data_IF_389974452527
#
_entry.id   IF_389974452527
#
_cell.length_a   1.000
_cell.length_b   1.000
_cell.length_c   1.000
_cell.angle_alpha   90.00
_cell.angle_beta   90.00
_cell.angle_gamma   90.00
#
_symmetry.space_group_name_H-M   'P 1'
#
loop_
_entity.id
_entity.type
_entity.pdbx_description
1 polymer ?
#
# COMPACT_ATOMS: atom_id res chain seq x y z
N UNK A 1 -11.49 -10.32 -28.11
CA UNK A 1 -10.71 -10.47 -26.95
C UNK A 1 -9.37 -9.26 -26.81
N UNK A 2 -9.90 -8.59 -25.41
CA UNK A 2 -8.85 -7.63 -25.22
C UNK A 2 -7.76 -8.64 -24.21
N UNK A 3 -6.97 -8.19 -24.81
CA UNK A 3 -5.52 -8.75 -24.11
C UNK A 3 -5.08 -8.02 -23.00
N UNK A 4 -5.83 -8.01 -21.93
CA UNK A 4 -5.51 -7.76 -20.28
C UNK A 4 -4.78 -8.50 -19.69
N UNK A 5 -3.17 -7.71 -19.36
CA UNK A 5 -2.25 -8.21 -18.67
C UNK A 5 -2.61 -8.18 -17.38
N UNK A 6 -2.81 -9.22 -16.90
CA UNK A 6 -3.22 -9.20 -15.20
C UNK A 6 -1.45 -9.24 -14.57
N UNK A 7 -1.35 -8.48 -13.99
CA UNK A 7 0.01 -7.83 -13.54
C UNK A 7 -0.05 -8.06 -12.11
N UNK A 8 -0.26 -9.19 -11.05
CA UNK A 8 -0.36 -9.56 -9.60
C UNK A 8 1.18 -9.08 -8.56
N UNK A 9 1.60 -7.84 -7.95
CA UNK A 9 2.11 -8.04 -6.99
C UNK A 9 1.99 -7.25 -5.40
N UNK A 10 2.52 -7.84 -5.18
CA UNK A 10 2.55 -7.12 -3.89
C UNK A 10 3.91 -5.87 -3.18
N UNK A 11 3.48 -4.81 -2.95
CA UNK A 11 4.29 -3.71 -2.80
C UNK A 11 5.39 -3.54 -1.33
N UNK A 12 6.29 -4.12 -1.38
CA UNK A 12 6.68 -3.57 -0.46
C UNK A 12 7.05 -2.29 0.22
N UNK A 13 7.21 -1.29 -0.68
CA UNK A 13 7.06 0.35 -0.34
C UNK A 13 6.04 0.48 0.13
N UNK A 14 4.87 -0.02 -0.84
CA UNK A 14 3.47 0.42 -0.43
C UNK A 14 3.07 0.31 0.91
N UNK A 15 3.34 -1.12 1.46
CA UNK A 15 3.00 -1.83 2.31
C UNK A 15 3.58 -1.42 3.71
N UNK A 16 4.73 -0.81 3.55
CA UNK A 16 6.09 0.09 4.76
C UNK A 16 5.30 1.16 5.22
N UNK A 17 4.16 2.04 4.03
CA UNK A 17 3.64 3.06 4.59
C UNK A 17 2.16 3.10 5.46
N UNK A 18 1.50 1.47 4.89
CA UNK A 18 0.51 1.16 5.46
C UNK A 18 1.30 0.43 7.06
N UNK A 19 1.95 -0.05 7.09
CA UNK A 19 2.64 -0.55 8.39
C UNK A 19 2.67 0.32 9.35
N UNK A 20 3.19 1.98 8.84
CA UNK A 20 3.55 3.18 9.76
C UNK A 20 2.04 3.94 10.34
N UNK A 21 1.92 3.41 9.19
CA UNK A 21 0.04 4.00 9.87
C UNK A 21 -0.72 3.08 10.82
N UNK A 22 -0.68 1.94 10.73
CA UNK A 22 -1.18 0.91 11.80
C UNK A 22 -0.22 1.04 13.20
N UNK A 23 1.12 1.53 12.94
CA UNK A 23 2.03 1.88 14.36
C UNK A 23 1.07 3.16 14.66
N UNK A 24 1.16 4.62 13.92
CA UNK A 24 0.54 5.38 14.53
C UNK A 24 -1.25 5.15 14.71
N UNK A 25 -1.63 4.46 14.49
CA UNK A 25 -3.06 4.08 14.63
C UNK A 25 -3.36 2.77 16.08
N UNK A 26 -2.26 2.28 16.53
CA UNK A 26 -2.24 1.76 17.56
C UNK A 26 -1.51 2.70 18.96
N UNK A 27 -0.59 3.43 18.34
CA UNK A 27 -0.22 4.26 19.24
C UNK A 27 -1.13 5.18 20.00
N UNK A 28 -2.11 5.60 19.44
CA UNK A 28 -3.03 6.55 19.38
C UNK A 28 -4.71 6.08 19.77
N UNK A 29 -4.26 4.66 20.60
CA UNK A 29 -5.58 4.04 21.27
C UNK A 29 -5.18 3.66 22.24
N UNK A 30 -6.36 3.63 23.42
CA UNK A 30 -6.10 3.25 24.67
C UNK A 30 -5.98 1.39 25.15
N UNK A 31 -6.14 0.73 23.84
CA UNK A 31 -5.54 -0.63 23.95
C UNK A 31 -5.35 -1.12 22.61
N UNK A 32 -4.60 -1.87 22.49
CA UNK A 32 -4.20 -3.18 21.71
C UNK A 32 -5.58 -3.13 20.91
N UNK A 33 -5.71 -3.06 19.45
CA UNK A 33 -7.22 -2.72 19.05
C UNK A 33 -7.21 -4.22 17.97
N UNK A 34 -5.97 -4.39 16.93
CA UNK A 34 -5.88 -5.00 15.81
C UNK A 34 -4.58 -5.58 15.79
N UNK A 35 -4.74 -7.26 15.69
CA UNK A 35 -3.55 -8.05 15.69
C UNK A 35 -3.06 -7.97 14.19
N UNK A 36 -3.13 -7.03 13.27
CA UNK A 36 -2.76 -7.18 12.07
C UNK A 36 -0.99 -7.26 11.61
N UNK A 37 -0.89 -6.29 13.13
CA UNK A 37 0.24 -5.41 12.80
C UNK A 37 1.37 -5.98 14.11
N UNK A 38 2.21 -6.48 14.33
CA UNK A 38 3.32 -6.78 15.58
C UNK A 38 3.17 -5.12 15.96
N UNK A 39 3.05 -5.21 17.10
CA UNK A 39 2.88 -4.42 18.14
C UNK A 39 4.59 -3.84 18.44
N UNK A 40 4.85 -2.45 18.75
CA UNK A 40 6.37 -2.04 19.08
C UNK A 40 6.38 -1.34 20.08
N UNK A 41 7.52 -1.76 21.29
CA UNK A 41 7.13 -0.47 22.01
C UNK A 41 8.07 1.13 21.78
N UNK A 42 7.97 2.17 21.49
CA UNK A 42 8.09 3.23 20.25
C UNK A 42 7.96 4.35 21.07
N UNK A 43 9.38 4.63 21.14
CA UNK A 43 9.60 6.18 21.77
C UNK A 43 9.25 7.49 21.27
N UNK A 44 7.71 7.91 21.85
CA UNK A 44 6.80 8.79 21.38
C UNK A 44 7.91 10.10 20.89
N UNK A 45 8.81 10.66 21.60
CA UNK A 45 9.48 11.83 21.33
C UNK A 45 10.16 11.50 19.88
N UNK A 46 10.55 10.55 19.38
CA UNK A 46 10.48 10.06 17.46
C UNK A 46 9.53 10.23 16.95
N UNK A 47 8.18 10.41 17.08
CA UNK A 47 7.02 10.62 16.07
C UNK A 47 6.83 11.64 15.99
N UNK A 48 6.55 12.35 14.49
CA UNK A 48 5.71 13.46 14.15
C UNK A 48 4.47 13.14 15.25
N UNK A 49 3.67 14.50 15.85
CA UNK A 49 2.39 14.39 15.39
C UNK A 49 1.13 14.02 14.17
N UNK A 50 0.42 13.72 14.59
CA UNK A 50 -0.46 13.17 13.19
C UNK A 50 -1.14 13.38 12.45
N UNK A 51 -0.71 14.99 12.68
CA UNK A 51 -1.26 15.89 11.62
C UNK A 51 -0.01 15.60 10.64
N UNK A 52 0.89 16.21 11.14
CA UNK A 52 2.13 16.37 10.22
C UNK A 52 2.63 14.94 9.62
N UNK A 53 2.61 13.54 10.23
CA UNK A 53 2.71 12.06 9.67
C UNK A 53 1.73 11.97 8.18
N UNK A 54 0.73 12.48 8.49
CA UNK A 54 -0.91 12.25 7.73
C UNK A 54 -0.32 12.99 6.66
N UNK A 55 0.06 14.54 6.53
CA UNK A 55 0.93 14.40 5.58
C UNK A 55 1.78 14.29 4.63
N UNK A 56 2.74 14.27 5.80
CA UNK A 56 4.14 13.41 4.80
C UNK A 56 4.11 11.81 4.30
N UNK A 57 2.99 11.08 5.21
CA UNK A 57 2.73 9.51 4.75
C UNK A 57 2.05 9.88 3.49
N UNK A 58 1.31 10.86 2.96
CA UNK A 58 0.25 10.95 2.01
C UNK A 58 1.01 11.14 0.72
N UNK A 59 2.58 12.22 0.88
CA UNK A 59 3.32 12.37 0.14
C UNK A 59 3.95 11.61 -0.53
N UNK A 60 4.60 10.42 0.40
CA UNK A 60 5.50 9.43 -0.06
C UNK A 60 4.43 8.28 -0.43
N UNK A 61 3.28 8.32 0.13
CA UNK A 61 2.51 7.44 -0.65
C UNK A 61 2.22 7.83 -2.34
N UNK A 62 1.84 9.04 -2.27
CA UNK A 62 1.48 8.98 -4.00
C UNK A 62 2.78 9.34 -4.94
N UNK A 63 4.43 9.30 -4.06
CA UNK A 63 5.37 9.60 -4.89
C UNK A 63 5.86 7.89 -5.31
N UNK A 64 5.52 6.82 -4.09
CA UNK A 64 5.27 5.50 -5.02
C UNK A 64 4.43 5.41 -6.08
N UNK A 65 3.01 5.61 -5.47
CA UNK A 65 1.98 5.24 -6.28
C UNK A 65 2.29 5.51 -7.55
N UNK A 66 3.12 6.52 -7.98
CA UNK A 66 3.35 7.28 -9.09
C UNK A 66 4.47 7.03 -9.89
N UNK A 67 5.05 6.29 -9.33
CA UNK A 67 6.41 5.92 -9.63
C UNK A 67 5.98 4.65 -11.23
N UNK A 68 6.63 5.49 -12.67
CA UNK A 68 6.87 4.41 -13.54
C UNK A 68 6.35 3.41 -13.96
N UNK A 69 7.51 2.53 -13.17
CA UNK A 69 7.94 1.12 -13.28
C UNK A 69 8.12 0.18 -11.97
N UNK A 70 7.22 0.99 -10.82
CA UNK A 70 7.10 0.47 -9.37
C UNK A 70 6.93 -1.39 -9.48
N UNK A 71 6.04 -2.10 -10.21
CA UNK A 71 5.95 -3.15 -10.19
C UNK A 71 7.02 -3.90 -10.63
N UNK A 72 8.60 -3.23 -11.26
CA UNK A 72 9.34 -4.07 -11.95
C UNK A 72 10.73 -3.72 -11.19
N UNK A 73 10.64 -2.50 -10.47
CA UNK A 73 11.63 -2.10 -9.73
C UNK A 73 11.94 -2.24 -8.25
N UNK A 74 9.97 -2.51 -7.86
CA UNK A 74 10.02 -2.01 -6.09
C UNK A 74 10.41 -2.49 -4.74
N UNK A 75 11.70 -3.82 -5.58
CA UNK A 75 12.36 -4.99 -4.64
C UNK A 75 13.51 -3.62 -4.77
N UNK A 76 14.23 -3.09 -5.81
CA UNK A 76 15.16 -2.45 -6.08
C UNK A 76 15.15 -1.34 -5.07
N UNK A 77 13.56 -0.39 -5.74
CA UNK A 77 13.73 0.78 -5.09
C UNK A 77 13.84 0.65 -3.07
N UNK A 78 13.60 -0.05 -2.64
CA UNK A 78 13.32 -0.90 -1.06
C UNK A 78 14.89 -0.92 -1.14
N UNK A 79 15.80 -1.65 -1.87
CA UNK A 79 16.68 -1.92 -1.38
C UNK A 79 17.59 -0.65 -1.64
N UNK A 80 17.52 -0.09 -2.21
CA UNK A 80 18.48 1.51 -2.71
C UNK A 80 17.48 2.70 -1.75
N UNK A 81 16.85 2.61 -0.59
CA UNK A 81 16.27 3.61 -0.16
C UNK A 81 15.67 4.74 -0.79
N UNK A 82 14.90 4.64 -2.07
CA UNK A 82 14.76 5.32 -3.11
C UNK A 82 13.75 6.51 -2.28
N UNK A 83 12.70 6.05 -1.65
CA UNK A 83 12.14 6.63 -0.99
C UNK A 83 12.51 6.70 0.78
N UNK A 84 12.37 8.17 0.99
CA UNK A 84 12.49 9.05 1.75
C UNK A 84 11.79 8.61 3.17
N UNK A 85 10.99 7.06 3.70
CA UNK A 85 10.99 7.26 5.28
C UNK A 85 11.36 7.84 6.36
N UNK A 86 12.86 8.06 6.35
CA UNK A 86 12.89 8.31 7.34
C UNK A 86 12.56 9.81 7.78
N UNK A 87 11.69 10.69 6.95
CA UNK A 87 10.81 12.06 7.05
C UNK A 87 9.58 11.74 7.52
N UNK A 88 8.97 10.34 7.72
CA UNK A 88 7.92 10.12 8.78
C UNK A 88 7.97 9.78 10.02
N UNK A 89 9.79 10.54 10.73
CA UNK A 89 9.86 10.24 12.16
C UNK A 89 10.10 12.10 12.01
N UNK A 90 10.67 12.36 13.08
CA UNK A 90 11.55 13.35 13.37
C UNK A 90 12.88 13.43 13.05
N UNK A 91 13.06 14.72 12.79
CA UNK A 91 14.84 14.83 12.62
C UNK A 91 15.60 15.06 14.02
N UNK A 92 15.11 13.96 14.85
CA UNK A 92 16.32 14.20 16.12
C UNK A 92 17.20 12.96 16.11
N UNK A 93 18.10 12.32 17.04
CA UNK A 93 18.35 11.42 17.17
C UNK A 93 17.40 10.14 17.86
N UNK A 94 16.87 10.37 18.23
CA UNK A 94 15.76 9.36 18.99
C UNK A 94 14.91 9.37 17.67
N UNK A 95 14.51 10.49 16.65
CA UNK A 95 13.43 10.08 15.58
C UNK A 95 14.57 9.20 14.37
N UNK A 96 15.48 8.99 14.43
CA UNK A 96 16.52 8.59 13.45
C UNK A 96 16.62 7.33 13.94
N UNK A 97 16.44 7.06 15.25
CA UNK A 97 16.73 5.49 15.89
C UNK A 97 15.34 4.88 15.45
N UNK A 98 14.24 5.39 16.08
CA UNK A 98 12.94 4.86 15.98
C UNK A 98 12.87 4.24 14.38
N UNK A 99 12.75 5.06 13.42
CA UNK A 99 13.18 4.51 12.16
C UNK A 99 14.07 3.56 11.78
N UNK A 100 15.16 3.47 12.33
CA UNK A 100 15.62 2.23 12.11
C UNK A 100 15.13 0.96 12.78
N UNK A 101 14.30 1.34 13.98
CA UNK A 101 14.09 0.02 14.75
C UNK A 101 12.50 -0.18 13.93
N UNK A 102 12.14 0.36 13.32
CA UNK A 102 10.77 0.61 12.62
C UNK A 102 10.71 -0.20 11.54
N UNK A 103 12.19 0.27 11.09
CA UNK A 103 12.02 -0.25 9.33
C UNK A 103 12.60 -1.85 9.72
N UNK A 104 13.53 -2.20 10.54
CA UNK A 104 13.90 -3.28 10.57
C UNK A 104 12.95 -4.48 11.10
N UNK A 105 11.82 -3.58 12.08
CA UNK A 105 11.04 -4.90 12.72
C UNK A 105 10.04 -5.36 11.16
N UNK A 106 9.77 -4.15 10.18
CA UNK A 106 8.95 -4.50 8.93
C UNK A 106 9.37 -5.37 8.41
N UNK A 107 10.76 -5.15 7.88
CA UNK A 107 11.22 -6.30 6.91
C UNK A 107 11.33 -7.86 7.52
N UNK A 108 11.66 -7.97 8.76
CA UNK A 108 11.46 -8.88 9.50
C UNK A 108 9.89 -9.79 9.32
N UNK A 109 8.72 -8.70 9.85
CA UNK A 109 7.38 -9.35 10.19
C UNK A 109 7.09 -9.51 7.98
N UNK A 110 7.30 -8.48 7.53
CA UNK A 110 7.14 -8.62 6.08
C UNK A 110 7.44 -10.13 5.06
N UNK A 111 9.47 -10.44 5.17
CA UNK A 111 9.68 -11.55 4.81
C UNK A 111 8.92 -12.71 5.33
N UNK A 112 8.43 -12.83 6.50
CA UNK A 112 7.76 -13.71 6.75
C UNK A 112 6.33 -14.15 6.77
N UNK A 113 5.58 -12.71 7.12
CA UNK A 113 4.56 -13.13 7.16
C UNK A 113 3.29 -12.07 5.91
N UNK A 114 4.23 -10.63 6.21
CA UNK A 114 3.22 -9.82 5.34
C UNK A 114 3.45 -10.18 3.57
N UNK A 115 4.05 -10.53 3.40
CA UNK A 115 4.42 -11.39 2.02
C UNK A 115 3.79 -12.16 1.65
N UNK A 116 3.94 -13.42 2.40
CA UNK A 116 3.02 -14.16 1.87
C UNK A 116 1.55 -14.56 1.91
N UNK A 117 1.18 -13.65 3.06
CA UNK A 117 -0.48 -13.02 3.11
C UNK A 117 -0.57 -12.60 2.04
N UNK A 118 0.17 -11.36 1.46
CA UNK A 118 -0.08 -10.40 0.26
C UNK A 118 0.34 -11.57 -1.26
N UNK A 119 0.72 -11.94 -0.98
CA UNK A 119 1.30 -13.48 -2.44
C UNK A 119 0.74 -14.29 -2.62
N UNK A 120 0.23 -15.27 -1.21
CA UNK A 120 -0.30 -16.60 -1.46
C UNK A 120 -1.58 -16.80 -1.14
N UNK A 121 -1.99 -15.75 0.25
CA UNK A 121 -3.80 -15.86 0.35
C UNK A 121 -4.54 -14.67 0.12
N UNK A 122 -4.07 -13.15 -0.36
CA UNK A 122 -4.80 -12.91 -1.45
C UNK A 122 -4.57 -13.02 -2.59
N UNK A 123 -3.38 -12.84 -3.03
CA UNK A 123 -2.99 -12.87 -5.11
C UNK A 123 -3.58 -13.80 -5.65
N UNK A 124 -3.87 -15.06 -5.47
CA UNK A 124 -4.94 -15.65 -6.40
C UNK A 124 -6.14 -15.28 -6.27
N UNK A 125 -6.50 -15.59 -5.13
CA UNK A 125 -8.30 -15.48 -5.19
C UNK A 125 -8.84 -13.76 -5.24
N UNK A 126 -7.99 -12.93 -4.54
CA UNK A 126 -8.57 -11.54 -4.80
C UNK A 126 -8.38 -10.53 -6.37
N UNK A 127 -7.36 -11.53 -6.49
CA UNK A 127 -6.81 -10.47 -8.08
C UNK A 127 -7.72 -11.22 -9.41
N UNK A 128 -7.78 -12.64 -9.18
CA UNK A 128 -9.08 -13.30 -10.17
C UNK A 128 -10.01 -12.66 -10.20
N UNK A 129 -10.85 -12.66 -8.55
CA UNK A 129 -12.02 -12.20 -8.40
C UNK A 129 -12.00 -10.56 -8.75
N UNK A 130 -11.08 -9.92 -8.32
CA UNK A 130 -11.19 -8.54 -8.57
C UNK A 130 -11.33 -7.83 -10.07
N UNK A 131 -10.28 -8.56 -10.84
CA UNK A 131 -10.44 -8.85 -12.02
C UNK A 131 -11.74 -9.46 -12.89
N UNK A 132 -12.25 -10.19 -12.33
CA UNK A 132 -13.47 -10.85 -12.99
C UNK A 132 -14.89 -9.92 -12.97
N UNK A 133 -14.66 -9.31 -11.93
CA UNK A 133 -15.58 -8.26 -10.96
C UNK A 133 -15.42 -6.76 -12.17
N UNK A 134 -14.25 -6.52 -12.56
CA UNK A 134 -13.74 -5.18 -13.50
C UNK A 134 -14.48 -5.49 -14.52
N UNK A 135 -14.01 -6.61 -15.55
CA UNK A 135 -14.47 -7.46 -16.70
C UNK A 135 -16.17 -7.16 -16.92
N UNK A 136 -16.39 -8.19 -15.75
CA UNK A 136 -18.08 -7.98 -15.58
C UNK A 136 -18.93 -6.48 -16.09
N UNK A 137 -18.01 -5.33 -14.94
CA UNK A 137 -18.38 -4.28 -14.77
C UNK A 137 -18.03 -2.96 -16.26
N UNK A 138 -17.54 -3.32 -16.67
CA UNK A 138 -17.31 -2.96 -18.06
C UNK A 138 -18.24 -3.41 -19.08
N UNK A 139 -18.39 -4.60 -19.36
CA UNK A 139 -19.73 -4.61 -20.07
C UNK A 139 -20.87 -4.33 -19.39
N UNK A 140 -21.27 -4.24 -18.04
CA UNK A 140 -22.46 -3.93 -17.80
C UNK A 140 -22.61 -2.67 -18.14
N UNK A 141 -22.04 -1.34 -17.57
CA UNK A 141 -21.59 -0.08 -18.28
C UNK A 141 -21.74 0.36 -19.70
N UNK A 142 -21.46 -1.02 -20.69
CA UNK A 142 -20.64 -0.80 -22.22
C UNK A 142 -19.79 0.75 -22.17
N UNK A 143 -18.68 0.07 -21.48
CA UNK A 143 -17.74 1.16 -21.44
C UNK A 143 -16.29 0.55 -21.39
N UNK A 144 -15.14 0.81 -21.82
CA UNK A 144 -14.20 0.63 -22.32
C UNK A 144 -13.07 0.47 -21.27
N UNK A 145 -11.99 0.61 -20.73
CA UNK A 145 -11.06 0.56 -20.07
C UNK A 145 -10.15 1.64 -20.61
N UNK A 146 -9.37 2.54 -20.00
CA UNK A 146 -8.71 3.48 -20.61
C UNK A 146 -7.48 2.97 -21.39
N UNK A 147 -6.77 1.78 -20.45
CA UNK A 147 -5.63 1.05 -21.18
C UNK A 147 -5.81 -0.36 -21.14
N UNK A 148 -5.08 -1.29 -21.90
CA UNK A 148 -5.74 -2.63 -21.69
C UNK A 148 -4.38 -3.00 -20.82
N UNK A 149 -3.57 -2.43 -20.27
CA UNK A 149 -2.76 -3.20 -19.18
C UNK A 149 -2.41 -2.05 -17.93
N UNK A 150 -3.00 -2.97 -17.09
CA UNK A 150 -3.04 -2.24 -15.66
C UNK A 150 -2.46 -3.71 -14.33
N UNK A 151 -1.81 -2.67 -13.75
CA UNK A 151 -1.87 -3.67 -12.35
C UNK A 151 -2.71 -4.05 -11.24
N UNK A 152 -2.85 -4.84 -10.51
CA UNK A 152 -3.25 -5.31 -9.25
C UNK A 152 -2.23 -4.99 -8.05
N UNK A 153 -2.22 -3.98 -7.66
CA UNK A 153 -0.76 -3.64 -6.41
C UNK A 153 -2.13 -4.13 -5.49
N UNK A 154 -1.76 -5.48 -4.23
CA UNK A 154 -1.90 -6.00 -3.60
C UNK A 154 -1.38 -4.92 -2.08
N UNK A 155 -2.31 -4.94 -1.45
CA UNK A 155 -1.39 -4.20 0.05
C UNK A 155 -2.50 -4.77 1.13
N UNK A 156 -1.44 -5.18 2.07
CA UNK A 156 -1.68 -5.66 3.17
C UNK A 156 -3.32 -5.49 3.91
N UNK A 157 -3.61 -4.18 4.20
CA UNK A 157 -4.28 -3.02 5.06
C UNK A 157 -4.95 -2.17 4.26
N UNK A 158 -6.16 -1.30 4.29
CA UNK A 158 -6.98 -0.37 2.85
C UNK A 158 -5.94 1.14 3.48
N UNK A 159 -5.31 1.68 2.58
CA UNK A 159 -5.12 3.34 3.30
C UNK A 159 -6.05 3.94 3.50
N UNK A 160 -5.70 4.81 4.26
CA UNK A 160 -6.77 6.48 4.54
C UNK A 160 -7.12 6.63 3.54
N UNK A 161 -9.00 6.69 3.66
CA UNK A 161 -9.41 7.30 2.45
C UNK A 161 -8.42 8.83 2.17
N UNK A 162 -8.12 9.38 2.56
CA UNK A 162 -7.44 11.05 2.36
C UNK A 162 -6.00 10.77 1.60
N UNK A 163 -5.62 9.59 1.56
CA UNK A 163 -4.34 8.76 0.81
C UNK A 163 -5.04 8.10 -1.20
N UNK A 164 -6.87 7.74 -0.82
CA UNK A 164 -6.67 7.41 -2.00
C UNK A 164 -6.22 8.62 -3.58
N UNK A 165 -6.03 7.31 -4.48
CA UNK A 165 -5.47 8.05 -5.60
C UNK A 165 -5.27 7.35 -6.66
N UNK A 166 -5.53 8.14 -8.21
CA UNK A 166 -5.88 7.41 -8.98
C UNK A 166 -4.69 7.12 -10.44
N UNK A 167 -4.50 6.02 -10.85
CA UNK A 167 -3.31 6.10 -11.68
C UNK A 167 -4.03 5.09 -12.88
N UNK A 168 -3.82 5.40 -14.28
CA UNK A 168 -4.52 4.74 -15.17
C UNK A 168 -4.40 3.08 -15.37
N UNK A 169 -2.91 3.25 -14.95
CA UNK A 169 -2.10 2.05 -14.64
C UNK A 169 -2.06 0.77 -13.44
N UNK A 170 -2.52 1.85 -12.93
CA UNK A 170 -2.47 0.33 -10.79
C UNK A 170 -3.83 0.81 -10.25
N UNK A 171 -4.48 -0.08 -10.00
CA UNK A 171 -5.22 -0.16 -8.82
C UNK A 171 -5.15 -1.12 -7.86
N UNK A 172 -4.86 0.10 -6.59
CA UNK A 172 -4.52 -1.03 -5.04
C UNK A 172 -6.02 -1.38 -4.83
N UNK A 173 -5.72 -3.00 -4.34
CA UNK A 173 -6.45 -3.93 -3.99
C UNK A 173 -5.88 -4.40 -2.26
N UNK A 174 -7.01 -4.53 -1.39
CA UNK A 174 -6.21 -5.23 -0.18
C UNK A 174 -8.01 -6.27 0.34
N UNK A 175 -7.58 -6.85 1.27
CA UNK A 175 -8.72 -8.09 1.24
C UNK A 175 -9.61 -7.31 1.94
N UNK A 176 -9.87 -6.09 2.09
CA UNK A 176 -11.25 -5.00 2.47
C UNK A 176 -11.50 -4.25 1.37
N UNK A 177 -10.90 -4.08 0.20
CA UNK A 177 -11.12 -3.60 -0.99
C UNK A 177 -11.44 -4.48 -2.40
N UNK A 178 -12.50 -5.37 -2.03
CA UNK A 178 -12.99 -6.48 -2.59
C UNK A 178 -13.88 -6.34 -4.31
N UNK A 179 -14.20 -4.98 -4.18
CA UNK A 179 -15.54 -4.12 -5.16
C UNK A 179 -14.78 -3.41 -6.07
N UNK A 180 -14.54 -3.23 -7.45
CA UNK A 180 -14.02 -2.19 -8.43
C UNK A 180 -15.08 -1.07 -8.25
N UNK A 181 -14.17 0.33 -8.16
CA UNK A 181 -15.32 1.06 -8.44
C UNK A 181 -15.62 1.54 -9.38
N UNK A 182 -16.91 2.63 -9.73
CA UNK A 182 -17.36 3.04 -10.90
C UNK A 182 -16.39 4.39 -11.61
N UNK A 183 -15.43 4.74 -10.80
CA UNK A 183 -14.51 5.54 -11.76
C UNK A 183 -12.98 4.80 -12.38
N UNK A 184 -13.46 3.75 -12.41
CA UNK A 184 -12.24 2.95 -12.55
C UNK A 184 -12.51 3.04 -14.59
N UNK A 185 -13.34 3.24 -15.09
CA UNK A 185 -13.83 3.21 -16.38
C UNK A 185 -13.83 4.56 -16.82
N UNK A 186 -14.14 4.62 -18.31
CA UNK A 186 -14.01 6.03 -18.99
C UNK A 186 -15.85 6.05 -19.70
N UNK A 187 -16.53 6.61 -19.39
CA UNK A 187 -17.85 7.17 -19.94
C UNK A 187 -17.56 7.18 -21.28
N UNK A 188 -17.90 5.94 -21.90
CA UNK A 188 -18.35 6.61 -23.69
C UNK A 188 -19.42 7.83 -23.80
#
# INVERSE_FOLDING_TARGET
MNDFYLANAASINLNFVIYIQNLYENYNKSHETIDKFPWLPLNKEGLLNVSDFQIRAKQVWSMIFNSDNLYEYDIDYWSNNKFSFDKLFKDTSIGVELYKIVKRSFRSWYWETGYRMCTIFFSDCLVEDYYNKLINLSKIKNSEFKTNKFYLQVVYDIPPNEWSLKNENMIIISPQIQLPTAEEFDVI
#
